data_IF_035480717635
#
_entry.id   IF_035480717635
#
_cell.length_a   1.000
_cell.length_b   1.000
_cell.length_c   1.000
_cell.angle_alpha   90.00
_cell.angle_beta   90.00
_cell.angle_gamma   90.00
#
_symmetry.space_group_name_H-M   'P 1'
#
loop_
_entity.id
_entity.type
_entity.pdbx_description
1 polymer ?
#
# COMPACT_ATOMS: atom_id res chain seq x y z
N UNK A 1 0.43 54.41 10.36
CA UNK A 1 0.81 53.61 10.81
C UNK A 1 0.69 52.53 9.72
N UNK A 2 1.87 51.60 9.54
CA UNK A 2 1.41 50.60 8.28
C UNK A 2 2.17 49.59 8.98
N UNK A 3 0.63 48.41 8.35
CA UNK A 3 0.69 47.04 9.21
C UNK A 3 1.07 46.14 8.58
N UNK A 4 2.58 45.68 8.56
CA UNK A 4 3.28 44.10 7.52
C UNK A 4 2.54 43.24 7.91
N UNK A 5 1.42 42.98 6.71
CA UNK A 5 1.45 41.32 6.32
C UNK A 5 2.67 40.62 6.53
N UNK A 6 2.70 39.18 7.81
CA UNK A 6 4.18 38.62 7.78
C UNK A 6 3.33 37.50 7.30
N UNK A 7 3.73 37.13 6.07
CA UNK A 7 3.82 35.88 5.56
C UNK A 7 4.12 34.86 5.96
N UNK A 8 3.52 34.13 7.33
CA UNK A 8 4.21 32.60 7.93
C UNK A 8 4.38 31.95 7.05
N UNK A 9 5.28 31.13 6.74
CA UNK A 9 5.77 30.47 6.25
C UNK A 9 5.24 29.10 6.96
N UNK A 10 4.13 28.25 6.51
CA UNK A 10 4.34 27.18 7.38
C UNK A 10 5.92 26.70 8.38
N UNK A 11 5.71 26.57 9.50
CA UNK A 11 7.05 25.04 10.14
C UNK A 11 7.17 24.17 9.81
N UNK A 12 7.91 23.23 9.66
CA UNK A 12 8.54 21.73 9.56
C UNK A 12 8.02 21.32 10.94
N UNK A 13 6.92 21.84 11.47
CA UNK A 13 6.35 20.38 12.76
C UNK A 13 6.00 19.19 11.99
N UNK A 14 6.71 18.08 12.08
CA UNK A 14 5.60 16.80 11.60
C UNK A 14 4.47 16.95 12.28
N UNK A 15 3.53 16.92 11.61
CA UNK A 15 1.98 16.50 12.59
C UNK A 15 1.77 15.69 12.45
N UNK A 16 1.69 15.29 13.78
CA UNK A 16 1.55 13.95 14.51
C UNK A 16 -0.29 13.69 14.30
N UNK A 17 -0.83 14.32 13.87
CA UNK A 17 -2.69 14.27 13.54
C UNK A 17 -2.54 13.04 11.86
N UNK A 18 -3.28 12.11 12.62
CA UNK A 18 -3.52 10.77 11.82
C UNK A 18 -3.69 11.59 10.22
N UNK A 19 -3.38 11.33 8.96
CA UNK A 19 -3.90 11.72 7.42
C UNK A 19 -5.60 11.42 7.68
N UNK A 20 -6.24 11.99 6.68
CA UNK A 20 -7.48 11.53 6.41
C UNK A 20 -7.70 12.15 4.98
N UNK A 21 -7.08 13.08 4.02
CA UNK A 21 -7.40 13.47 3.24
C UNK A 21 -7.35 12.18 1.82
N UNK A 22 -7.17 10.89 1.93
CA UNK A 22 -6.86 10.08 1.06
C UNK A 22 -5.86 9.69 0.71
N UNK A 23 -4.39 10.62 0.77
CA UNK A 23 -3.26 10.90 0.28
C UNK A 23 -1.95 10.28 1.62
N UNK A 24 -0.88 9.43 1.03
CA UNK A 24 0.03 8.75 1.17
C UNK A 24 0.88 9.45 0.76
N UNK A 25 2.00 9.27 1.84
CA UNK A 25 3.66 9.59 1.21
C UNK A 25 3.84 8.96 0.09
N UNK A 26 4.64 8.92 -1.18
CA UNK A 26 4.99 8.48 -2.06
C UNK A 26 6.69 7.83 -1.77
N UNK A 27 6.23 6.66 -1.47
CA UNK A 27 7.50 5.83 -1.21
C UNK A 27 8.51 5.93 -2.13
N UNK A 28 8.41 6.28 -3.77
CA UNK A 28 9.03 5.82 -4.69
C UNK A 28 9.93 7.75 -5.15
N UNK A 29 8.92 8.76 -4.28
CA UNK A 29 9.70 9.64 -4.99
C UNK A 29 10.71 10.30 -3.91
N UNK A 30 11.84 11.03 -4.39
CA UNK A 30 12.55 11.92 -3.85
C UNK A 30 12.78 12.64 -2.64
N UNK A 31 11.41 13.28 -2.82
CA UNK A 31 11.10 14.66 -2.27
C UNK A 31 10.19 14.14 -1.02
N UNK A 32 10.47 13.89 0.14
CA UNK A 32 9.93 13.59 1.54
C UNK A 32 8.00 14.31 1.33
N UNK A 33 7.87 15.57 0.71
CA UNK A 33 6.58 16.33 0.90
C UNK A 33 5.63 15.54 -0.54
N UNK A 34 5.95 14.79 -1.54
CA UNK A 34 5.55 13.96 -2.50
C UNK A 34 4.38 12.91 -1.94
N UNK A 35 2.76 13.28 -2.38
CA UNK A 35 2.04 12.33 -1.63
C UNK A 35 1.48 11.92 -3.23
N UNK A 36 0.88 11.07 -3.03
CA UNK A 36 0.03 10.39 -3.65
C UNK A 36 -1.33 9.37 -3.17
N UNK A 37 -2.32 9.05 -3.97
CA UNK A 37 -3.41 8.41 -3.35
C UNK A 37 -3.17 7.43 -3.31
N UNK A 38 -3.78 6.63 -1.71
CA UNK A 38 -3.65 5.47 -1.49
C UNK A 38 -4.35 4.54 -2.77
N UNK A 39 -5.64 4.79 -2.86
CA UNK A 39 -6.05 4.05 -4.39
C UNK A 39 -5.16 3.74 -5.28
N UNK A 40 -4.57 4.65 -5.82
CA UNK A 40 -3.18 4.94 -6.57
C UNK A 40 -2.77 3.57 -6.88
N UNK A 41 -2.15 3.90 -5.06
CA UNK A 41 -0.84 2.99 -4.57
C UNK A 41 -1.63 1.33 -4.86
N UNK A 42 -2.70 1.38 -4.19
CA UNK A 42 -3.00 -0.04 -4.23
C UNK A 42 -3.66 -0.46 -5.94
N UNK A 43 -4.32 0.45 -6.57
CA UNK A 43 -4.07 0.14 -7.75
C UNK A 43 -3.18 -0.52 -9.04
N UNK A 44 -1.86 0.30 -8.04
CA UNK A 44 -0.70 -0.07 -9.05
C UNK A 44 -0.18 -1.54 -8.37
N UNK A 45 -0.24 -1.88 -7.74
CA UNK A 45 0.28 -3.16 -6.71
C UNK A 45 -0.94 -4.27 -7.14
N UNK A 46 -2.02 -4.17 -7.35
CA UNK A 46 -3.00 -5.08 -8.03
C UNK A 46 -2.43 -4.92 -9.63
N UNK A 47 -2.29 -4.31 -10.31
CA UNK A 47 -1.55 -4.00 -11.62
C UNK A 47 -0.62 -4.85 -11.94
N UNK A 48 0.71 -4.87 -10.97
CA UNK A 48 1.07 -5.97 -10.71
C UNK A 48 1.13 -7.13 -10.64
N UNK A 49 0.23 -7.42 -9.66
CA UNK A 49 -0.41 -9.00 -8.90
C UNK A 49 -0.34 -9.44 -10.18
N UNK A 50 -1.64 -8.45 -10.77
CA UNK A 50 -2.13 -9.27 -12.21
C UNK A 50 -1.56 -9.57 -13.17
N UNK A 51 0.22 -9.21 -13.23
CA UNK A 51 0.78 -9.19 -14.22
C UNK A 51 1.03 -10.75 -14.25
N UNK A 52 1.65 -11.05 -13.15
CA UNK A 52 2.41 -12.07 -12.92
C UNK A 52 1.53 -13.60 -11.91
N UNK A 53 0.60 -13.73 -11.94
CA UNK A 53 -0.36 -14.37 -11.54
C UNK A 53 -0.82 -15.45 -11.97
N UNK A 54 -0.80 -15.73 -13.88
CA UNK A 54 -0.91 -16.15 -14.77
C UNK A 54 -2.23 -17.51 -14.65
N UNK A 55 -3.45 -16.06 -14.49
CA UNK A 55 -4.60 -16.62 -14.12
C UNK A 55 -4.88 -17.69 -12.35
N UNK A 56 -3.88 -17.36 -11.88
CA UNK A 56 -4.08 -17.84 -10.38
C UNK A 56 -4.80 -17.47 -9.36
N UNK A 57 -5.35 -17.05 -8.78
CA UNK A 57 -6.24 -16.02 -7.63
C UNK A 57 -5.10 -16.19 -6.55
N UNK A 58 -4.64 -17.37 -6.28
CA UNK A 58 -3.97 -17.34 -4.98
C UNK A 58 -2.12 -16.65 -5.44
N UNK A 59 -1.92 -16.64 -6.24
CA UNK A 59 -0.50 -15.71 -6.93
C UNK A 59 -0.82 -14.59 -6.54
N UNK A 60 -2.00 -14.36 -7.50
CA UNK A 60 -2.63 -12.77 -7.44
C UNK A 60 -2.65 -12.18 -6.11
N UNK A 61 -3.10 -13.10 -4.92
CA UNK A 61 -3.63 -12.70 -3.81
C UNK A 61 -2.12 -12.45 -2.80
N UNK A 62 -1.57 -13.37 -3.06
CA UNK A 62 -0.49 -13.76 -2.41
C UNK A 62 0.78 -12.45 -2.69
N UNK A 63 0.57 -12.39 -4.12
CA UNK A 63 1.43 -10.82 -4.70
C UNK A 63 0.83 -9.55 -4.17
N UNK A 64 -0.70 -9.02 -4.16
CA UNK A 64 -1.59 -8.22 -3.84
C UNK A 64 -1.04 -7.57 -2.23
N UNK A 65 -1.06 -8.85 -1.74
CA UNK A 65 -0.91 -8.64 -0.14
C UNK A 65 0.49 -8.29 0.28
N UNK A 66 1.51 -8.78 -0.09
CA UNK A 66 2.83 -8.92 0.41
C UNK A 66 3.15 -7.25 -0.52
N UNK A 67 2.43 -6.79 -1.05
CA UNK A 67 2.69 -5.62 -2.03
C UNK A 67 2.91 -4.46 -1.01
N UNK A 68 1.31 -4.67 -0.62
CA UNK A 68 0.44 -3.51 0.09
C UNK A 68 1.24 -3.73 1.55
N UNK A 69 1.59 -4.78 2.18
CA UNK A 69 2.01 -4.78 3.45
C UNK A 69 3.56 -4.27 2.99
N UNK A 70 4.18 -4.25 2.63
CA UNK A 70 5.47 -3.73 2.22
C UNK A 70 5.45 -2.42 1.74
N UNK A 71 4.54 -1.59 1.45
CA UNK A 71 4.13 -0.15 0.86
C UNK A 71 3.54 0.07 2.35
N UNK A 72 2.82 -0.05 3.11
CA UNK A 72 2.67 -0.18 4.34
C UNK A 72 3.49 -0.02 5.37
N UNK A 73 4.23 -0.92 5.41
CA UNK A 73 5.17 -0.90 6.50
C UNK A 73 6.68 0.36 6.23
N UNK A 74 7.14 0.53 4.79
CA UNK A 74 7.69 1.70 4.51
C UNK A 74 7.33 3.14 4.90
N UNK A 75 5.61 3.30 4.57
CA UNK A 75 5.00 4.50 4.84
C UNK A 75 5.31 4.86 6.72
N UNK A 76 5.20 6.13 6.59
CA UNK A 76 4.81 6.76 8.19
C UNK A 76 3.69 6.72 9.02
N UNK A 77 3.93 6.08 10.07
CA UNK A 77 2.67 5.91 10.87
C UNK A 77 1.66 6.61 10.66
N UNK A 78 1.76 8.03 10.99
CA UNK A 78 0.47 9.27 10.40
C UNK A 78 -0.02 8.62 9.01
N UNK A 79 0.49 8.39 7.78
CA UNK A 79 -0.54 7.78 6.59
C UNK A 79 -0.95 6.22 6.93
N UNK A 80 -0.37 5.44 7.24
CA UNK A 80 -0.95 3.87 7.58
C UNK A 80 -2.31 3.31 7.43
N UNK A 81 -3.28 4.28 8.36
CA UNK A 81 -4.40 3.91 8.33
C UNK A 81 -4.98 4.21 7.10
N UNK A 82 -4.41 5.64 6.63
CA UNK A 82 -5.57 6.15 5.04
C UNK A 82 -5.02 4.58 4.09
N UNK A 83 -3.94 3.85 4.06
CA UNK A 83 -3.82 2.96 2.94
C UNK A 83 -4.75 1.58 3.08
N UNK A 84 -4.47 1.43 4.74
CA UNK A 84 -5.56 0.40 4.94
C UNK A 84 -7.01 0.98 5.08
N UNK A 85 -7.73 2.10 4.91
CA UNK A 85 -8.72 2.33 4.64
C UNK A 85 -9.10 2.11 3.40
N UNK A 86 -8.48 2.55 2.40
CA UNK A 86 -8.59 2.20 1.18
C UNK A 86 -8.17 1.11 0.67
N UNK A 87 -7.34 0.15 1.10
CA UNK A 87 -7.38 -1.25 1.33
C UNK A 87 -8.88 -1.91 1.76
N UNK A 88 -9.31 -1.61 2.92
CA UNK A 88 -10.78 -2.17 3.34
C UNK A 88 -12.14 -1.88 2.51
N UNK A 89 -11.65 -0.64 1.58
CA UNK A 89 -13.10 -0.20 0.74
C UNK A 89 -12.80 -1.10 -0.34
N UNK A 90 -11.56 -1.63 -0.71
CA UNK A 90 -11.54 -2.76 -2.19
C UNK A 90 -11.93 -4.10 -1.20
N UNK A 91 -12.22 -4.41 -0.54
CA UNK A 91 -12.31 -5.58 0.32
C UNK A 91 -10.63 -6.78 0.83
N UNK A 92 -9.94 -5.13 0.89
CA UNK A 92 -8.56 -6.17 1.39
C UNK A 92 -8.23 -6.20 2.66
N UNK A 93 -8.02 -6.91 3.62
CA UNK A 93 -7.50 -7.02 4.56
C UNK A 93 -6.26 -7.12 4.98
N UNK A 94 -5.63 -6.02 5.09
CA UNK A 94 -3.87 -5.61 5.18
C UNK A 94 -3.71 -6.21 6.83
N UNK A 95 -3.07 -7.82 7.17
CA UNK A 95 -2.79 -8.54 8.08
C UNK A 95 -2.08 -9.36 7.85
N UNK A 96 -0.82 -9.72 8.77
CA UNK A 96 0.21 -10.51 8.25
C UNK A 96 -0.63 -12.01 8.55
N UNK A 97 -1.57 -12.21 9.22
CA UNK A 97 -2.26 -13.61 9.12
C UNK A 97 -3.47 -13.99 7.77
N UNK A 98 -3.67 -12.90 7.28
CA UNK A 98 -3.81 -13.06 5.53
C UNK A 98 -3.12 -12.93 4.70
N UNK A 99 -1.74 -12.91 4.50
CA UNK A 99 -0.50 -12.49 3.95
C UNK A 99 -0.18 -14.15 3.70
N UNK A 100 0.47 -14.53 5.44
CA UNK A 100 0.00 -15.77 5.71
C UNK A 100 -0.35 -16.88 4.75
N UNK A 101 -1.53 -17.15 4.76
CA UNK A 101 -2.96 -17.38 4.39
C UNK A 101 -2.43 -17.54 2.99
N UNK A 102 -2.53 -16.58 2.35
CA UNK A 102 -1.92 -16.64 1.00
C UNK A 102 -1.12 -16.73 0.36
N UNK A 103 0.44 -16.98 1.16
CA UNK A 103 1.25 -17.67 0.34
C UNK A 103 1.57 -18.73 1.01
N UNK A 104 0.88 -19.71 1.87
CA UNK A 104 0.34 -21.10 2.07
C UNK A 104 -0.15 -21.56 0.52
N UNK A 105 -2.05 -20.52 0.08
CA UNK A 105 -2.47 -21.36 -0.72
C UNK A 105 -1.32 -21.03 -2.17
N UNK A 106 -0.31 -19.96 -2.13
CA UNK A 106 0.37 -20.03 -3.32
C UNK A 106 1.20 -21.20 -3.38
N UNK A 107 1.69 -21.33 -2.10
CA UNK A 107 2.76 -22.52 -2.32
C UNK A 107 1.77 -24.46 -2.41
N UNK A 108 1.09 -24.15 -2.31
CA UNK A 108 -0.03 -25.58 -2.34
C UNK A 108 0.01 -25.97 -4.03
N UNK A 109 -1.18 -24.14 -4.61
CA UNK A 109 -0.99 -24.29 -5.93
C UNK A 109 0.34 -24.26 -6.88
N UNK A 110 1.53 -23.95 -6.69
CA UNK A 110 2.87 -24.15 -7.06
C UNK A 110 3.25 -25.70 -7.01
N UNK A 111 2.86 -26.34 -5.49
CA UNK A 111 3.40 -27.47 -5.66
C UNK A 111 2.09 -28.52 -6.56
N UNK A 112 1.04 -28.26 -6.80
CA UNK A 112 0.42 -28.96 -7.78
C UNK A 112 0.68 -28.86 -9.57
N UNK A 113 1.02 -27.67 -9.68
CA UNK A 113 1.33 -27.23 -10.95
C UNK A 113 2.79 -28.09 -11.19
N UNK A 114 3.46 -28.04 -10.22
CA UNK A 114 4.80 -29.06 -10.68
C UNK A 114 4.81 -30.19 -10.45
N UNK A 115 3.65 -30.94 -9.55
CA UNK A 115 3.33 -32.42 -9.73
C UNK A 115 2.64 -32.23 -11.52
N UNK A 116 1.88 -31.37 -11.73
CA UNK A 116 0.93 -31.44 -13.13
C UNK A 116 1.85 -31.48 -14.34
N UNK A 117 3.11 -30.99 -14.54
CA UNK A 117 3.85 -30.55 -15.39
C UNK A 117 5.15 -31.63 -15.64
N UNK A 118 4.95 -33.19 -15.16
CA UNK A 118 5.96 -34.38 -15.30
C UNK A 118 5.13 -35.58 -15.60
#
# INVERSE_FOLDING_TARGET
MSTQNVNVKPSTKESTTLRTDGFVRNIHSRNPFDVIRADVVLERIEKKAGRSCGMHYELYQAHLLGGALDYLDALPLKDRPVLMGAAAKRGYLLTLAEEERALEARDVLMSELAANDC
#
